data_IF_165674885567
#
_entry.id   IF_165674885567
#
_cell.length_a   1.000
_cell.length_b   1.000
_cell.length_c   1.000
_cell.angle_alpha   90.00
_cell.angle_beta   90.00
_cell.angle_gamma   90.00
#
_symmetry.space_group_name_H-M   'P 1'
#
loop_
_entity.id
_entity.type
_entity.pdbx_description
1 polymer ?
#
# COMPACT_ATOMS: atom_id res chain seq x y z
N UNK A 1 -6.04 -32.32 8.38
CA UNK A 1 -5.72 -31.19 9.70
C UNK A 1 -4.22 -31.78 9.97
N UNK A 2 -3.67 -30.43 9.49
CA UNK A 2 -2.68 -30.75 9.35
C UNK A 2 -1.90 -29.85 9.98
N UNK A 3 -0.98 -29.67 10.98
CA UNK A 3 -0.73 -28.41 11.73
C UNK A 3 -0.10 -27.78 11.02
N UNK A 4 0.20 -26.18 11.38
CA UNK A 4 0.95 -25.45 10.74
C UNK A 4 2.17 -25.32 10.82
N UNK A 5 2.61 -25.53 9.91
CA UNK A 5 4.69 -25.66 10.39
C UNK A 5 4.77 -24.33 11.13
N UNK A 6 5.68 -24.77 11.77
CA UNK A 6 6.16 -23.93 13.43
C UNK A 6 7.37 -23.04 12.76
N UNK A 7 7.18 -21.64 12.98
CA UNK A 7 7.74 -20.50 12.00
C UNK A 7 9.47 -20.92 12.36
N UNK A 8 9.73 -21.89 12.74
CA UNK A 8 11.48 -22.24 12.23
C UNK A 8 11.27 -22.80 10.79
N UNK A 9 10.43 -23.16 9.92
CA UNK A 9 10.42 -23.54 8.74
C UNK A 9 10.81 -22.91 7.79
N UNK A 10 10.56 -21.89 7.86
CA UNK A 10 11.00 -20.72 6.78
C UNK A 10 12.49 -20.43 6.81
N UNK A 11 12.86 -20.95 7.54
CA UNK A 11 14.86 -20.70 7.62
C UNK A 11 14.99 -21.59 6.95
N UNK A 12 14.56 -23.36 6.19
CA UNK A 12 14.82 -24.22 5.49
C UNK A 12 15.40 -23.96 3.96
N UNK A 13 16.10 -24.41 3.45
CA UNK A 13 16.97 -24.54 1.78
C UNK A 13 15.66 -24.77 1.07
N UNK A 14 15.44 -24.31 -0.16
CA UNK A 14 14.50 -24.58 -0.92
C UNK A 14 14.96 -25.90 -1.75
N UNK A 15 16.00 -26.18 -1.85
CA UNK A 15 16.46 -27.53 -2.03
C UNK A 15 15.82 -28.55 -1.27
N UNK A 16 15.49 -28.79 0.10
CA UNK A 16 14.87 -29.71 0.25
C UNK A 16 13.36 -29.62 0.08
N UNK A 17 12.65 -29.11 -0.47
CA UNK A 17 11.21 -29.09 -0.85
C UNK A 17 11.08 -28.92 -2.33
N UNK A 18 12.66 -29.38 -3.11
CA UNK A 18 12.26 -29.57 -4.74
C UNK A 18 11.31 -31.03 -5.22
N UNK A 19 10.85 -30.20 -5.84
CA UNK A 19 9.90 -31.28 -6.53
C UNK A 19 11.09 -31.66 -8.35
N UNK A 20 11.56 -33.06 -8.04
CA UNK A 20 12.23 -33.44 -9.42
C UNK A 20 11.66 -34.54 -10.22
N UNK A 21 10.20 -34.16 -10.22
CA UNK A 21 9.09 -35.19 -11.01
C UNK A 21 8.75 -34.29 -12.12
N UNK A 22 9.33 -33.65 -12.49
CA UNK A 22 9.40 -32.32 -13.72
C UNK A 22 10.18 -33.03 -15.03
N UNK A 23 9.29 -33.10 -16.07
CA UNK A 23 10.31 -33.26 -17.13
C UNK A 23 10.33 -32.19 -17.84
N UNK A 24 12.26 -32.13 -18.32
CA UNK A 24 12.49 -31.11 -18.76
C UNK A 24 12.60 -31.23 -20.18
N UNK A 25 12.71 -30.40 -21.28
CA UNK A 25 12.68 -30.35 -22.54
C UNK A 25 13.48 -29.82 -23.16
N UNK A 26 14.33 -30.29 -24.49
CA UNK A 26 15.06 -29.22 -25.56
C UNK A 26 13.99 -28.09 -26.22
N UNK A 27 15.29 -27.62 -26.57
CA UNK A 27 14.27 -26.42 -27.51
C UNK A 27 14.05 -26.97 -28.76
N UNK A 28 14.77 -27.99 -29.50
CA UNK A 28 14.69 -28.58 -30.73
C UNK A 28 13.58 -29.38 -30.63
N UNK A 29 12.69 -29.52 -29.18
CA UNK A 29 11.57 -30.87 -29.31
C UNK A 29 10.42 -29.96 -30.06
N UNK A 30 9.34 -30.89 -30.45
CA UNK A 30 7.61 -30.26 -30.90
C UNK A 30 6.89 -30.27 -29.81
N UNK A 31 5.65 -29.31 -30.38
CA UNK A 31 4.81 -29.10 -28.97
C UNK A 31 4.45 -30.65 -29.28
N UNK A 32 4.26 -31.65 -29.82
CA UNK A 32 3.43 -33.26 -30.32
C UNK A 32 4.26 -34.03 -29.20
N UNK A 33 5.57 -33.92 -29.56
CA UNK A 33 6.40 -35.21 -28.86
C UNK A 33 6.68 -34.86 -27.51
N UNK A 34 6.27 -33.30 -26.96
CA UNK A 34 5.91 -33.47 -25.61
C UNK A 34 4.59 -33.22 -24.90
N UNK A 35 3.71 -33.30 -25.92
CA UNK A 35 2.36 -33.93 -25.35
C UNK A 35 2.42 -35.57 -24.99
N UNK A 36 2.66 -35.76 -26.32
CA UNK A 36 2.97 -37.66 -26.02
C UNK A 36 3.41 -37.58 -24.79
N UNK A 37 5.09 -37.07 -24.45
CA UNK A 37 5.81 -37.28 -23.33
C UNK A 37 5.18 -37.47 -21.80
N UNK A 38 4.51 -36.46 -22.20
CA UNK A 38 3.62 -36.17 -20.92
C UNK A 38 2.74 -37.11 -20.40
N UNK A 39 1.80 -37.46 -21.72
CA UNK A 39 0.92 -38.62 -21.80
C UNK A 39 1.47 -39.95 -21.32
N UNK A 40 2.27 -40.41 -21.91
CA UNK A 40 3.27 -41.76 -21.63
C UNK A 40 3.81 -41.71 -20.26
N UNK A 41 4.19 -40.49 -19.60
CA UNK A 41 5.00 -40.63 -18.33
C UNK A 41 4.21 -40.37 -17.01
N UNK A 42 3.15 -39.67 -17.77
CA UNK A 42 2.22 -39.63 -16.20
C UNK A 42 2.72 -38.52 -15.44
N UNK A 43 2.54 -37.27 -15.55
CA UNK A 43 2.71 -36.38 -14.57
C UNK A 43 1.63 -35.94 -13.90
N UNK A 44 1.79 -35.40 -12.68
CA UNK A 44 0.91 -34.62 -11.74
C UNK A 44 -0.06 -33.82 -12.01
N UNK A 45 -1.20 -33.53 -11.59
CA UNK A 45 -2.27 -33.09 -12.07
C UNK A 45 -1.93 -31.29 -12.15
N UNK A 46 -1.07 -31.26 -11.54
CA UNK A 46 -0.53 -29.57 -11.04
C UNK A 46 0.60 -29.04 -11.57
N UNK A 47 0.74 -29.34 -13.04
CA UNK A 47 2.21 -28.96 -13.68
C UNK A 47 1.34 -27.74 -14.07
N UNK A 48 2.03 -26.53 -13.99
CA UNK A 48 1.70 -25.50 -14.27
C UNK A 48 2.89 -24.81 -15.54
N UNK A 49 3.95 -24.78 -15.58
CA UNK A 49 4.83 -24.42 -16.15
C UNK A 49 5.71 -25.35 -16.81
N UNK A 50 6.43 -25.56 -18.18
CA UNK A 50 7.11 -26.43 -18.59
C UNK A 50 8.49 -25.87 -19.04
N UNK A 51 9.75 -26.71 -18.84
CA UNK A 51 10.99 -26.24 -18.46
C UNK A 51 11.64 -25.77 -19.60
N UNK A 52 12.69 -25.52 -20.32
CA UNK A 52 13.37 -25.31 -21.71
C UNK A 52 14.94 -25.45 -21.47
N UNK A 53 15.26 -26.87 -21.42
CA UNK A 53 17.24 -26.45 -21.26
C UNK A 53 17.87 -26.55 -22.50
N UNK A 54 19.23 -26.98 -22.25
CA UNK A 54 20.52 -27.06 -23.54
C UNK A 54 20.61 -28.31 -22.83
N UNK A 55 21.63 -29.21 -23.57
CA UNK A 55 21.88 -30.79 -23.78
C UNK A 55 22.79 -30.66 -21.68
N UNK A 56 23.59 -29.73 -21.10
CA UNK A 56 23.85 -29.45 -20.49
C UNK A 56 23.40 -29.28 -18.85
N UNK A 57 21.73 -29.12 -19.30
CA UNK A 57 20.58 -28.93 -18.22
C UNK A 57 20.66 -26.70 -18.27
N UNK A 58 21.27 -26.32 -18.93
CA UNK A 58 21.19 -24.95 -18.00
C UNK A 58 19.82 -24.70 -18.83
N UNK A 59 18.87 -23.37 -17.81
CA UNK A 59 17.65 -23.09 -17.92
C UNK A 59 17.51 -21.79 -19.70
N UNK A 60 17.31 -21.94 -20.34
CA UNK A 60 17.04 -21.62 -21.81
C UNK A 60 15.62 -21.11 -21.98
N UNK A 61 14.42 -21.42 -20.98
CA UNK A 61 13.12 -20.69 -21.58
C UNK A 61 11.98 -21.88 -20.42
N UNK A 62 10.80 -21.00 -20.55
CA UNK A 62 9.45 -21.56 -19.54
C UNK A 62 8.20 -21.35 -20.70
N UNK A 63 7.14 -22.51 -20.78
CA UNK A 63 6.15 -22.69 -21.27
C UNK A 63 4.89 -23.01 -20.29
N UNK A 64 3.94 -22.06 -20.10
CA UNK A 64 3.05 -22.02 -19.56
C UNK A 64 2.25 -23.24 -20.16
N UNK A 65 1.86 -24.34 -19.58
CA UNK A 65 0.94 -25.50 -19.76
C UNK A 65 -0.51 -24.90 -20.99
N UNK A 66 -0.89 -23.86 -20.54
CA UNK A 66 -2.32 -23.01 -21.48
C UNK A 66 -1.27 -22.78 -22.77
N UNK A 67 -0.41 -22.47 -22.67
CA UNK A 67 0.60 -21.89 -24.31
C UNK A 67 0.90 -23.40 -25.01
N UNK A 68 1.32 -23.97 -24.28
CA UNK A 68 2.03 -25.56 -25.39
C UNK A 68 0.68 -26.23 -25.48
N UNK A 69 -0.19 -25.79 -25.35
CA UNK A 69 -1.94 -26.70 -25.17
C UNK A 69 -2.08 -25.96 -26.53
N UNK A 70 -2.57 -24.66 -26.66
CA UNK A 70 -2.87 -23.80 -28.06
C UNK A 70 -1.76 -24.06 -29.23
N UNK A 71 -0.67 -24.24 -28.82
CA UNK A 71 0.35 -24.13 -30.09
C UNK A 71 -0.07 -25.27 -31.43
N UNK A 72 0.51 -24.85 -32.44
CA UNK A 72 0.54 -25.96 -33.24
C UNK A 72 1.37 -27.42 -32.73
N UNK A 73 0.92 -28.67 -33.40
CA UNK A 73 1.85 -29.84 -33.02
C UNK A 73 3.31 -29.80 -33.86
N UNK A 74 3.63 -28.90 -34.48
CA UNK A 74 4.51 -29.23 -35.55
C UNK A 74 5.62 -27.71 -34.73
N UNK A 75 5.37 -27.14 -33.93
CA UNK A 75 5.89 -25.96 -33.50
C UNK A 75 6.88 -26.17 -32.75
N UNK A 76 8.45 -25.92 -32.73
CA UNK A 76 9.67 -25.84 -31.72
C UNK A 76 9.55 -25.33 -30.37
N UNK A 77 9.65 -26.10 -29.40
CA UNK A 77 9.65 -25.63 -27.75
C UNK A 77 10.44 -24.33 -27.79
N UNK A 78 11.23 -24.21 -28.90
CA UNK A 78 12.51 -23.15 -28.63
C UNK A 78 11.48 -21.38 -29.34
N UNK A 79 10.65 -22.06 -30.14
CA UNK A 79 9.33 -20.68 -30.40
C UNK A 79 9.19 -20.02 -30.03
N UNK A 80 8.25 -21.00 -28.70
CA UNK A 80 7.05 -20.45 -27.82
C UNK A 80 7.35 -20.37 -26.86
N UNK A 81 8.83 -20.44 -26.11
CA UNK A 81 9.35 -20.06 -25.06
C UNK A 81 9.57 -18.94 -24.72
N UNK A 82 9.32 -18.35 -23.06
CA UNK A 82 9.39 -17.29 -23.00
C UNK A 82 11.12 -17.56 -22.83
N UNK A 83 11.90 -16.57 -22.88
CA UNK A 83 13.74 -16.85 -22.71
C UNK A 83 13.79 -16.00 -21.16
N UNK A 84 13.08 -14.56 -20.76
CA UNK A 84 13.73 -14.45 -19.62
C UNK A 84 12.73 -14.97 -18.43
N UNK A 85 13.40 -16.09 -17.74
CA UNK A 85 12.61 -16.95 -16.74
C UNK A 85 13.29 -16.34 -15.33
N UNK A 86 12.24 -15.66 -14.91
CA UNK A 86 12.94 -15.59 -13.60
C UNK A 86 13.22 -17.35 -12.66
N UNK A 87 14.33 -17.48 -12.01
CA UNK A 87 14.93 -18.62 -11.79
C UNK A 87 15.08 -18.13 -9.98
N UNK A 88 15.22 -19.36 -9.58
CA UNK A 88 15.17 -18.88 -7.91
C UNK A 88 16.98 -19.88 -7.95
N UNK A 89 17.62 -19.06 -7.47
CA UNK A 89 18.63 -19.94 -7.05
C UNK A 89 19.22 -20.93 -5.51
N UNK A 90 19.87 -21.93 -5.80
CA UNK A 90 19.86 -22.93 -4.99
C UNK A 90 20.06 -22.75 -3.28
N UNK A 91 21.15 -21.86 -3.25
CA UNK A 91 21.11 -21.05 -1.92
C UNK A 91 20.10 -20.41 -1.69
N UNK A 92 18.59 -20.42 -1.94
CA UNK A 92 17.27 -18.99 -1.25
C UNK A 92 16.84 -20.66 -0.04
N UNK A 93 16.36 -19.73 0.98
CA UNK A 93 15.68 -19.95 1.61
C UNK A 93 13.68 -19.77 1.25
N UNK A 94 13.18 -20.71 1.88
CA UNK A 94 11.71 -20.89 1.99
C UNK A 94 11.12 -19.45 2.00
N UNK A 95 11.33 -18.11 3.07
CA UNK A 95 10.97 -17.50 3.12
C UNK A 95 11.60 -16.39 1.78
N UNK A 96 12.82 -16.66 0.89
CA UNK A 96 13.40 -15.82 -0.29
C UNK A 96 12.43 -16.13 -1.48
N UNK A 97 11.79 -17.71 -0.92
CA UNK A 97 11.09 -18.30 -2.06
C UNK A 97 9.62 -17.73 -2.22
N UNK A 98 8.99 -17.41 -0.66
CA UNK A 98 7.95 -16.79 -0.27
C UNK A 98 7.84 -15.50 -1.08
N UNK A 99 9.19 -14.59 -0.90
CA UNK A 99 8.73 -13.18 -1.14
C UNK A 99 8.58 -13.56 -3.14
N UNK A 100 9.48 -14.36 -3.43
CA UNK A 100 9.40 -14.40 -5.33
C UNK A 100 8.21 -14.77 -5.81
N UNK A 101 7.47 -15.42 -4.90
CA UNK A 101 5.85 -16.00 -5.60
C UNK A 101 5.08 -15.06 -4.96
N UNK A 102 5.13 -13.90 -4.09
CA UNK A 102 4.20 -12.67 -3.88
C UNK A 102 4.92 -11.40 -4.63
N UNK A 103 6.10 -10.93 -5.01
CA UNK A 103 6.52 -10.03 -6.21
C UNK A 103 5.58 -10.95 -7.37
N UNK A 104 5.87 -11.72 -7.93
CA UNK A 104 5.94 -12.33 -9.52
C UNK A 104 4.40 -12.81 -10.02
N UNK A 105 3.55 -13.42 -8.54
CA UNK A 105 2.43 -13.86 -8.48
C UNK A 105 2.70 -15.29 -9.62
N UNK A 106 3.71 -16.19 -9.54
CA UNK A 106 3.85 -17.01 -10.69
C UNK A 106 3.26 -18.69 -9.46
N UNK A 107 2.85 -19.72 -10.15
CA UNK A 107 2.52 -20.77 -9.19
C UNK A 107 3.81 -21.67 -8.84
N UNK A 108 4.77 -21.47 -10.18
CA UNK A 108 6.04 -22.10 -9.86
C UNK A 108 7.47 -21.79 -10.02
N UNK A 109 8.22 -21.68 -9.78
CA UNK A 109 9.57 -21.08 -9.90
C UNK A 109 10.56 -22.41 -10.38
N UNK A 110 11.39 -22.20 -11.65
CA UNK A 110 12.56 -23.30 -11.99
C UNK A 110 13.66 -22.69 -10.59
N UNK A 111 14.15 -24.03 -9.73
CA UNK A 111 15.40 -23.75 -9.02
C UNK A 111 16.72 -24.24 -9.70
N UNK A 112 17.89 -23.51 -9.80
CA UNK A 112 18.91 -23.42 -10.64
C UNK A 112 20.25 -23.31 -9.81
N UNK A 113 20.95 -23.68 -10.05
CA UNK A 113 22.44 -23.48 -9.46
C UNK A 113 23.44 -22.72 -9.61
N UNK A 114 24.35 -22.68 -9.63
CA UNK A 114 25.16 -21.31 -9.80
C UNK A 114 25.78 -21.09 -11.21
N UNK A 115 25.77 -22.22 -11.90
CA UNK A 115 25.98 -22.65 -13.82
C UNK A 115 24.44 -22.43 -14.00
N UNK A 116 23.40 -22.11 -13.36
CA UNK A 116 22.06 -22.22 -14.22
C UNK A 116 21.78 -23.37 -14.69
N UNK A 117 22.00 -24.41 -13.81
CA UNK A 117 21.11 -26.07 -14.29
C UNK A 117 20.12 -25.95 -13.26
N UNK A 118 19.33 -26.50 -13.86
CA UNK A 118 17.97 -26.72 -13.52
C UNK A 118 17.76 -27.71 -12.47
N UNK A 119 18.19 -27.68 -11.06
CA UNK A 119 17.96 -28.53 -10.25
C UNK A 119 16.70 -29.09 -9.94
N UNK A 120 15.38 -28.38 -9.87
CA UNK A 120 14.15 -28.81 -9.48
C UNK A 120 12.70 -27.75 -9.42
N UNK A 121 12.23 -27.85 -8.81
CA UNK A 121 11.12 -26.98 -9.31
C UNK A 121 10.28 -26.91 -7.93
N UNK A 122 10.12 -25.53 -7.60
CA UNK A 122 9.04 -25.40 -6.63
C UNK A 122 7.69 -24.47 -6.75
N UNK A 123 6.90 -25.38 -6.48
CA UNK A 123 5.69 -24.97 -6.18
C UNK A 123 5.31 -24.16 -5.08
N UNK A 124 3.84 -23.01 -5.88
CA UNK A 124 3.14 -22.53 -4.72
C UNK A 124 2.62 -23.17 -4.15
N UNK A 125 1.72 -24.11 -3.79
CA UNK A 125 1.44 -25.54 -3.10
C UNK A 125 1.86 -25.06 -1.60
N UNK A 126 3.75 -25.55 -2.00
CA UNK A 126 4.04 -24.87 -0.53
C UNK A 126 3.72 -24.34 0.58
N UNK A 127 3.22 -22.82 -0.03
CA UNK A 127 2.66 -21.85 0.49
C UNK A 127 1.57 -21.22 0.35
N UNK A 128 1.17 -22.31 0.21
CA UNK A 128 -0.47 -22.20 -0.09
C UNK A 128 -1.39 -21.40 1.59
N UNK A 129 -0.82 -21.49 2.49
CA UNK A 129 -1.20 -21.50 3.53
C UNK A 129 -0.20 -19.76 4.17
N UNK A 130 0.48 -19.73 3.63
CA UNK A 130 1.29 -18.46 4.03
C UNK A 130 1.17 -17.37 3.13
N UNK A 131 1.07 -17.80 1.34
CA UNK A 131 0.90 -16.70 0.68
C UNK A 131 -0.39 -16.14 1.31
N UNK A 132 -1.28 -16.97 1.23
CA UNK A 132 -2.72 -16.60 1.88
C UNK A 132 -2.45 -15.46 3.57
N UNK A 133 -2.12 -16.34 4.37
CA UNK A 133 -1.71 -15.16 5.50
C UNK A 133 -1.01 -14.51 5.35
N UNK A 134 0.08 -14.33 3.82
CA UNK A 134 1.23 -12.84 3.59
C UNK A 134 0.03 -11.94 3.36
N UNK A 135 -0.88 -12.04 2.88
CA UNK A 135 -2.29 -10.99 1.92
C UNK A 135 -3.04 -10.69 3.31
N UNK A 136 -3.12 -11.42 4.01
CA UNK A 136 -3.54 -11.53 5.47
C UNK A 136 -2.57 -10.26 6.24
N UNK A 137 -1.83 -10.78 6.76
CA UNK A 137 -0.70 -10.16 7.20
C UNK A 137 -0.26 -8.84 6.93
N UNK A 138 -0.50 -8.62 5.12
CA UNK A 138 -0.45 -7.51 4.50
C UNK A 138 -1.04 -6.48 5.16
N UNK A 139 -2.46 -6.62 4.73
CA UNK A 139 -3.12 -5.82 4.80
C UNK A 139 -3.05 -5.40 6.36
N UNK A 140 -3.00 -6.43 7.61
CA UNK A 140 -2.71 -6.15 9.02
C UNK A 140 -1.95 -5.00 8.92
N UNK A 141 -0.49 -5.44 8.71
CA UNK A 141 0.55 -4.87 8.73
C UNK A 141 0.34 -2.94 8.21
N UNK A 142 -0.03 -2.93 7.07
CA UNK A 142 -0.98 -1.47 6.61
C UNK A 142 -1.90 -0.46 7.76
N UNK A 143 -2.39 -1.26 7.88
CA UNK A 143 -3.79 -0.28 9.30
C UNK A 143 -2.15 0.32 10.34
N UNK A 144 -1.28 -1.31 10.69
CA UNK A 144 -0.34 -0.57 11.64
C UNK A 144 0.35 1.00 11.18
N UNK A 145 0.88 0.95 9.83
CA UNK A 145 1.48 1.35 9.37
C UNK A 145 1.46 3.43 9.30
N UNK A 146 -0.10 2.70 8.92
CA UNK A 146 -1.06 4.42 8.82
C UNK A 146 -1.15 5.30 10.02
N UNK A 147 -0.76 4.32 11.13
CA UNK A 147 -0.66 5.09 12.61
C UNK A 147 0.82 4.99 12.93
N UNK A 148 1.82 4.44 12.05
CA UNK A 148 3.18 5.24 12.37
C UNK A 148 3.90 4.14 13.41
N UNK A 149 3.49 2.31 12.86
CA UNK A 149 4.21 1.54 13.35
C UNK A 149 4.20 0.21 13.21
N UNK A 150 5.30 -0.16 12.63
CA UNK A 150 5.35 -2.28 11.97
C UNK A 150 4.88 -2.74 13.01
N UNK A 151 4.31 -4.11 12.89
CA UNK A 151 3.53 -5.12 13.53
C UNK A 151 4.67 -5.94 13.89
N UNK A 152 5.79 -6.09 13.34
CA UNK A 152 6.77 -6.52 13.57
C UNK A 152 7.41 -6.10 15.05
N UNK A 153 7.45 -4.45 15.20
CA UNK A 153 8.06 -3.86 16.11
C UNK A 153 7.24 -3.82 17.43
N UNK A 154 6.21 -3.98 17.47
CA UNK A 154 5.12 -4.32 18.49
C UNK A 154 4.65 -5.90 19.14
N UNK A 155 4.53 -6.94 18.09
CA UNK A 155 4.14 -7.51 18.84
C UNK A 155 5.12 -8.75 19.61
N UNK A 156 6.71 -8.46 20.10
CA UNK A 156 6.90 -8.65 21.02
C UNK A 156 7.80 -7.55 21.87
N UNK A 157 7.37 -6.70 22.07
CA UNK A 157 8.18 -5.46 21.92
C UNK A 157 8.17 -5.11 24.26
N UNK A 158 8.97 -5.12 24.94
CA UNK A 158 9.16 -4.46 25.91
C UNK A 158 8.49 -2.62 26.19
N UNK A 159 7.84 -2.63 27.10
CA UNK A 159 7.37 -1.13 26.83
C UNK A 159 8.38 0.11 26.68
N UNK A 160 9.79 -0.23 26.84
CA UNK A 160 10.56 0.99 26.26
C UNK A 160 11.07 0.79 25.17
N UNK A 161 10.82 -0.46 24.26
CA UNK A 161 11.04 -0.64 23.05
C UNK A 161 10.09 0.18 22.36
N UNK A 162 8.73 -0.20 22.76
CA UNK A 162 7.52 0.71 21.92
C UNK A 162 7.84 2.33 22.42
N UNK A 163 8.12 2.64 23.31
CA UNK A 163 8.65 4.27 23.76
C UNK A 163 9.29 4.52 22.44
N UNK A 164 11.04 3.82 22.31
CA UNK A 164 12.05 4.09 21.61
C UNK A 164 11.19 3.97 19.66
N UNK A 165 10.12 3.43 19.37
CA UNK A 165 9.52 2.95 18.53
C UNK A 165 8.64 4.50 18.04
N UNK A 166 7.69 4.72 19.14
CA UNK A 166 6.49 5.68 19.50
C UNK A 166 7.15 7.06 18.84
N UNK A 167 8.21 7.26 20.14
CA UNK A 167 8.59 8.78 20.45
C UNK A 167 9.11 9.69 19.33
N UNK A 168 9.57 9.28 17.85
CA UNK A 168 10.05 10.22 17.05
C UNK A 168 8.76 10.97 16.18
N UNK A 169 8.40 9.83 16.07
CA UNK A 169 6.77 9.92 15.53
C UNK A 169 5.93 10.98 16.23
N UNK A 170 5.48 10.87 17.76
CA UNK A 170 5.42 11.64 18.64
C UNK A 170 5.99 13.34 19.01
N UNK A 171 7.27 13.19 18.31
CA UNK A 171 8.10 14.66 18.70
C UNK A 171 7.54 15.04 17.08
N UNK A 172 7.43 14.33 16.01
CA UNK A 172 6.93 15.40 14.55
C UNK A 172 5.49 15.92 14.98
N UNK A 173 4.68 15.07 15.62
CA UNK A 173 3.30 15.72 15.84
C UNK A 173 3.57 16.93 17.09
N UNK A 174 4.17 16.77 17.96
CA UNK A 174 4.16 17.90 18.98
C UNK A 174 4.94 19.04 18.15
N UNK A 175 5.87 19.12 17.37
CA UNK A 175 6.66 20.01 16.31
C UNK A 175 5.56 20.84 15.68
N UNK A 176 4.47 20.14 15.19
CA UNK A 176 3.28 20.56 14.11
C UNK A 176 2.34 20.87 15.55
N UNK A 177 2.14 20.23 16.59
CA UNK A 177 1.59 21.04 17.41
C UNK A 177 2.00 22.77 17.49
N UNK A 178 2.94 22.59 18.27
CA UNK A 178 3.45 23.72 18.32
C UNK A 178 3.86 24.70 17.12
N UNK A 179 3.76 24.42 16.06
CA UNK A 179 3.76 25.01 14.90
C UNK A 179 2.17 25.87 14.51
N UNK A 180 1.39 24.90 14.90
CA UNK A 180 -0.18 25.30 15.09
C UNK A 180 -0.43 26.28 16.23
N UNK A 181 0.09 26.20 17.26
CA UNK A 181 0.14 26.90 18.25
C UNK A 181 0.68 28.65 17.99
N UNK A 182 2.04 28.52 17.46
CA UNK A 182 2.21 29.79 16.75
C UNK A 182 1.69 30.81 15.79
N UNK A 183 1.09 29.85 14.82
CA UNK A 183 -0.16 29.93 13.89
C UNK A 183 -1.30 30.94 14.71
N UNK A 184 -1.45 30.00 15.45
CA UNK A 184 -2.94 30.89 16.03
C UNK A 184 -2.79 32.05 16.94
N UNK A 185 -1.40 32.10 17.62
CA UNK A 185 -0.61 33.27 18.32
C UNK A 185 -0.46 34.29 16.85
N UNK A 186 -0.45 34.19 16.07
CA UNK A 186 -0.54 35.28 14.84
C UNK A 186 -2.08 35.52 14.34
N UNK A 187 -3.15 35.14 14.94
CA UNK A 187 -4.73 35.16 14.74
C UNK A 187 -4.95 35.53 15.78
N UNK A 188 -4.33 36.19 17.08
CA UNK A 188 -5.16 36.05 17.84
C UNK A 188 -5.50 37.51 18.06
N UNK A 189 -5.47 38.19 17.76
CA UNK A 189 -6.64 39.34 17.64
C UNK A 189 -8.03 39.47 17.00
N UNK A 190 -8.28 38.37 15.96
CA UNK A 190 -8.95 37.82 15.09
C UNK A 190 -9.73 36.75 16.40
N UNK A 191 -9.21 36.02 16.93
CA UNK A 191 -9.81 34.95 18.35
C UNK A 191 -10.10 36.13 19.31
N UNK A 192 -9.39 37.10 19.47
CA UNK A 192 -10.10 37.90 20.58
C UNK A 192 -11.72 38.43 20.51
N UNK A 193 -11.37 39.21 18.70
CA UNK A 193 -13.04 39.49 17.92
C UNK A 193 -14.23 38.55 18.62
N UNK A 194 -13.82 37.36 18.20
CA UNK A 194 -15.26 36.22 18.50
C UNK A 194 -14.55 35.32 19.18
N UNK A 195 -14.86 34.81 20.69
CA UNK A 195 -14.23 33.73 21.25
C UNK A 195 -15.04 32.58 20.37
N UNK A 196 -16.41 32.50 20.51
CA UNK A 196 -16.65 31.56 19.68
C UNK A 196 -16.04 30.69 18.27
N UNK A 197 -15.40 31.27 17.72
CA UNK A 197 -14.22 31.05 16.38
C UNK A 197 -13.17 29.73 17.96
N UNK A 198 -13.15 30.11 18.34
CA UNK A 198 -11.68 28.58 19.67
C UNK A 198 -12.50 27.80 19.23
N UNK A 199 -13.27 27.67 19.77
CA UNK A 199 -14.71 26.09 19.58
C UNK A 199 -15.03 25.60 18.55
N UNK A 200 -14.99 26.35 17.64
CA UNK A 200 -15.40 26.16 16.51
C UNK A 200 -13.97 25.40 15.18
N UNK A 201 -12.99 26.60 15.66
CA UNK A 201 -11.69 25.56 15.42
C UNK A 201 -11.08 24.53 15.83
N UNK A 202 -10.99 24.03 17.13
CA UNK A 202 -11.68 22.98 17.74
C UNK A 202 -11.99 21.60 17.04
N UNK A 203 -13.65 22.35 16.64
CA UNK A 203 -14.17 21.01 15.40
C UNK A 203 -13.25 20.66 14.46
N UNK A 204 -13.33 22.31 13.59
CA UNK A 204 -12.74 21.99 12.48
C UNK A 204 -11.34 21.07 12.66
N UNK A 205 -10.83 20.88 13.24
CA UNK A 205 -9.27 20.59 13.50
C UNK A 205 -9.90 18.86 13.50
N UNK A 206 -10.72 18.84 14.32
CA UNK A 206 -10.95 17.34 14.96
C UNK A 206 -11.96 16.61 13.16
N UNK A 207 -12.72 17.40 13.05
CA UNK A 207 -13.49 17.01 10.78
C UNK A 207 -11.88 16.77 10.47
N UNK A 208 -10.98 17.75 10.24
CA UNK A 208 -9.94 17.45 8.90
C UNK A 208 -9.46 16.27 9.40
N UNK A 209 -8.57 15.91 10.60
CA UNK A 209 -7.99 15.03 11.15
C UNK A 209 -8.72 13.84 10.77
N UNK A 210 -10.13 13.18 10.97
CA UNK A 210 -10.57 12.28 10.91
C UNK A 210 -11.04 12.07 8.98
N UNK A 211 -11.38 12.79 8.54
CA UNK A 211 -11.41 13.19 6.60
C UNK A 211 -9.97 12.74 6.38
N UNK A 212 -8.98 13.38 7.03
CA UNK A 212 -7.55 13.08 6.32
C UNK A 212 -6.91 11.50 6.51
N UNK A 213 -7.21 10.76 8.29
CA UNK A 213 -6.83 9.37 8.29
C UNK A 213 -8.17 8.38 7.11
N UNK A 214 -9.50 9.11 7.07
CA UNK A 214 -10.42 8.06 5.94
C UNK A 214 -9.82 7.76 4.68
N UNK A 215 -9.07 8.92 4.21
CA UNK A 215 -9.00 9.45 2.91
C UNK A 215 -6.93 9.00 2.42
N UNK A 216 -6.43 8.77 3.75
CA UNK A 216 -5.15 8.22 3.69
C UNK A 216 -4.93 6.71 3.59
N UNK A 217 -6.34 6.07 4.39
CA UNK A 217 -6.31 4.66 4.69
C UNK A 217 -6.75 4.26 3.19
N UNK A 218 -7.81 4.92 2.80
CA UNK A 218 -8.27 4.42 1.40
C UNK A 218 -6.85 4.26 0.67
N UNK A 219 -6.58 5.78 0.56
CA UNK A 219 -5.21 5.64 -0.38
C UNK A 219 -3.98 4.81 -0.08
N UNK A 220 -3.51 4.40 0.99
CA UNK A 220 -2.66 3.31 1.05
C UNK A 220 -2.98 1.92 0.55
N UNK A 221 -4.06 1.94 0.65
CA UNK A 221 -4.72 0.83 0.32
C UNK A 221 -4.96 0.47 -1.45
N UNK A 222 -5.47 1.53 -2.00
CA UNK A 222 -5.59 1.48 -3.49
C UNK A 222 -3.96 1.70 -4.38
N UNK A 223 -2.91 2.27 -3.59
CA UNK A 223 -1.40 2.06 -3.91
C UNK A 223 -0.65 0.87 -3.80
N UNK A 224 -0.88 -0.16 -2.88
CA UNK A 224 -0.83 -2.13 -2.71
C UNK A 224 -1.15 -2.42 -3.77
N UNK A 225 -2.01 -2.10 -4.97
CA UNK A 225 -2.74 -2.96 -5.68
C UNK A 225 -2.36 -2.70 -7.40
N UNK A 226 -1.60 -1.71 -7.47
CA UNK A 226 -1.87 -0.94 -8.96
C UNK A 226 -0.04 -0.35 -9.10
N UNK A 227 0.43 -1.02 -10.46
CA UNK A 227 1.94 -0.08 -10.76
C UNK A 227 1.30 1.55 -10.97
N UNK A 228 2.10 2.59 -9.76
CA UNK A 228 1.58 3.39 -9.82
C UNK A 228 1.69 4.39 -11.38
N UNK A 229 1.10 4.38 -12.26
CA UNK A 229 0.97 5.49 -13.42
C UNK A 229 0.60 6.93 -12.49
N UNK A 230 1.32 7.82 -13.05
CA UNK A 230 1.06 9.14 -12.86
C UNK A 230 -0.20 9.54 -13.36
N UNK A 231 -0.72 9.34 -14.04
CA UNK A 231 -2.52 9.38 -14.22
C UNK A 231 -3.44 8.52 -13.52
N UNK A 232 -3.47 7.78 -13.10
CA UNK A 232 -3.57 6.61 -11.64
C UNK A 232 -3.92 7.57 -10.11
N UNK A 233 -2.65 8.29 -10.15
CA UNK A 233 -2.67 8.87 -9.27
C UNK A 233 -3.62 10.47 -9.17
N UNK A 234 -3.38 10.60 -10.29
CA UNK A 234 -4.53 12.39 -10.65
C UNK A 234 -5.56 11.87 -10.62
N UNK A 235 -6.30 10.94 -10.65
CA UNK A 235 -7.18 10.30 -10.70
C UNK A 235 -8.09 9.85 -9.32
N UNK A 236 -7.09 9.39 -8.70
CA UNK A 236 -7.53 9.04 -7.42
C UNK A 236 -7.75 10.60 -6.40
N UNK A 237 -6.66 11.18 -6.64
CA UNK A 237 -6.63 12.84 -5.73
C UNK A 237 -7.72 13.49 -6.51
N UNK A 238 -8.09 13.65 -7.75
CA UNK A 238 -9.69 14.42 -7.98
C UNK A 238 -10.78 14.23 -7.39
N UNK A 239 -10.96 12.55 -7.56
CA UNK A 239 -11.90 11.58 -6.59
C UNK A 239 -12.01 12.42 -5.44
N UNK A 240 -10.56 11.80 -4.96
CA UNK A 240 -11.16 12.48 -3.50
C UNK A 240 -11.17 13.97 -2.97
N UNK A 241 -10.83 14.84 -3.91
CA UNK A 241 -11.14 16.26 -3.45
C UNK A 241 -13.05 16.51 -3.90
N UNK A 242 -13.31 15.91 -4.79
CA UNK A 242 -14.47 16.06 -4.82
C UNK A 242 -15.73 15.17 -3.55
N UNK A 243 -14.83 14.22 -3.30
CA UNK A 243 -15.70 13.64 -2.18
C UNK A 243 -15.66 14.49 -0.56
N UNK A 244 -14.52 14.73 -0.48
CA UNK A 244 -14.52 15.91 0.70
C UNK A 244 -14.81 17.04 0.82
N UNK A 245 -14.57 17.54 -1.05
CA UNK A 245 -15.89 18.88 -0.80
C UNK A 245 -17.16 18.57 -0.57
N UNK A 246 -17.60 17.43 -0.79
CA UNK A 246 -19.23 17.23 -0.83
C UNK A 246 -19.34 16.54 0.66
N UNK A 247 -18.42 15.83 1.36
CA UNK A 247 -18.30 16.12 3.27
C UNK A 247 -18.00 17.37 3.48
N UNK A 248 -17.27 18.06 3.59
CA UNK A 248 -17.00 20.00 3.43
C UNK A 248 -18.34 20.83 3.55
N UNK A 249 -19.33 20.54 2.44
CA UNK A 249 -20.42 21.31 2.13
C UNK A 249 -21.41 20.78 2.96
N UNK A 250 -21.50 19.52 3.46
CA UNK A 250 -22.60 18.88 4.87
C UNK A 250 -22.01 19.47 5.49
N UNK A 251 -20.71 19.02 6.11
CA UNK A 251 -20.23 19.55 7.44
C UNK A 251 -20.47 20.70 8.14
N UNK A 252 -20.01 22.00 7.00
CA UNK A 252 -19.99 22.75 6.96
C UNK A 252 -21.29 23.72 7.14
N UNK A 253 -22.30 23.41 6.69
CA UNK A 253 -23.59 23.28 6.29
C UNK A 253 -24.73 23.18 7.81
N UNK A 254 -24.01 22.30 8.21
CA UNK A 254 -24.38 21.65 9.85
C UNK A 254 -23.59 22.79 10.76
N UNK A 255 -22.74 22.95 10.68
CA UNK A 255 -21.68 24.18 11.36
C UNK A 255 -22.49 25.54 11.46
N UNK A 256 -22.96 25.99 10.18
CA UNK A 256 -23.57 27.45 9.88
C UNK A 256 -25.11 27.46 10.47
N UNK A 257 -25.57 26.00 10.61
CA UNK A 257 -26.88 26.03 11.45
C UNK A 257 -27.02 25.94 13.11
N UNK A 258 -25.74 25.27 13.48
CA UNK A 258 -25.50 25.00 14.81
C UNK A 258 -25.22 26.59 15.39
N UNK A 259 -23.86 27.58 14.43
CA UNK A 259 -23.39 28.76 14.77
C UNK A 259 -24.95 29.72 14.74
N UNK A 260 -26.08 29.72 13.99
CA UNK A 260 -26.88 30.31 13.81
C UNK A 260 -27.61 30.38 15.09
N UNK A 261 -27.96 29.23 15.36
CA UNK A 261 -28.81 28.28 16.91
C UNK A 261 -28.17 29.32 17.82
N UNK A 262 -26.98 29.44 17.96
CA UNK A 262 -25.92 29.78 19.48
C UNK A 262 -26.13 31.22 19.47
N UNK A 263 -26.84 31.91 18.31
CA UNK A 263 -26.68 33.32 18.33
C UNK A 263 -25.35 34.34 17.69
N UNK A 264 -24.74 33.02 16.35
CA UNK A 264 -23.52 33.82 16.25
C UNK A 264 -24.63 34.73 14.64
N UNK A 265 -23.86 35.58 14.47
CA UNK A 265 -24.13 36.55 13.41
C UNK A 265 -23.96 35.80 12.11
N UNK A 266 -25.20 35.91 11.07
CA UNK A 266 -24.85 35.34 9.91
C UNK A 266 -24.05 34.78 9.02
N UNK A 267 -22.99 36.32 8.72
CA UNK A 267 -22.07 36.60 8.19
C UNK A 267 -20.69 35.26 9.07
N UNK A 268 -20.29 35.44 10.01
CA UNK A 268 -19.95 34.73 10.93
C UNK A 268 -20.22 33.14 10.84
N UNK A 269 -21.15 32.34 10.97
CA UNK A 269 -21.50 31.20 10.71
C UNK A 269 -21.32 31.03 9.29
N UNK A 270 -21.75 31.80 8.29
CA UNK A 270 -21.22 31.23 6.98
C UNK A 270 -20.22 31.48 6.16
N UNK A 271 -18.94 32.38 7.17
CA UNK A 271 -17.39 31.91 7.11
C UNK A 271 -16.93 30.48 7.65
N UNK A 272 -17.60 30.64 9.15
CA UNK A 272 -16.98 29.45 9.76
C UNK A 272 -17.45 28.04 8.78
N UNK A 273 -18.76 27.72 8.26
CA UNK A 273 -19.21 26.60 7.54
C UNK A 273 -17.83 26.63 6.41
N UNK A 274 -17.91 27.56 5.61
CA UNK A 274 -17.48 27.45 4.25
C UNK A 274 -15.69 27.36 4.76
N UNK A 275 -15.36 27.83 5.59
CA UNK A 275 -14.10 27.05 6.20
C UNK A 275 -13.60 26.46 6.36
N UNK A 276 -14.82 25.33 7.15
CA UNK A 276 -14.68 24.00 7.20
C UNK A 276 -14.56 23.43 6.15
N UNK A 277 -15.74 23.65 5.40
CA UNK A 277 -15.72 23.35 3.90
C UNK A 277 -14.30 22.64 3.30
N UNK A 278 -13.52 23.86 2.96
CA UNK A 278 -12.31 24.17 2.53
C UNK A 278 -11.40 23.59 3.40
N UNK A 279 -11.23 23.28 4.84
CA UNK A 279 -10.61 22.23 5.54
C UNK A 279 -10.59 21.26 5.45
N UNK A 280 -11.66 20.46 5.18
CA UNK A 280 -12.00 19.42 5.16
C UNK A 280 -11.54 18.76 3.03
N UNK A 281 -11.99 19.37 2.69
CA UNK A 281 -11.66 19.46 1.17
C UNK A 281 -10.11 19.30 0.87
N UNK A 282 -9.13 19.98 1.94
CA UNK A 282 -8.05 19.89 1.75
C UNK A 282 -7.49 19.30 2.34
N UNK A 283 -7.81 18.08 3.48
CA UNK A 283 -7.65 17.23 4.36
C UNK A 283 -7.65 15.83 4.04
N UNK A 284 -8.36 15.66 2.97
CA UNK A 284 -9.10 14.48 2.11
C UNK A 284 -7.80 14.35 0.80
N UNK A 285 -7.68 16.15 0.53
CA UNK A 285 -6.17 16.43 -0.71
C UNK A 285 -5.12 15.75 0.01
N UNK A 286 -4.63 16.43 1.11
CA UNK A 286 -3.49 15.69 2.08
C UNK A 286 -3.64 14.16 2.28
N UNK A 287 -4.62 13.61 2.83
CA UNK A 287 -4.58 12.05 3.13
C UNK A 287 -4.45 11.89 1.11
N UNK A 288 -4.32 12.03 0.47
CA UNK A 288 -4.35 11.06 -0.93
C UNK A 288 -2.79 11.68 -1.47
N UNK A 289 -2.37 12.94 -1.04
CA UNK A 289 -1.18 13.78 -2.01
C UNK A 289 0.28 12.93 -0.86
N UNK A 290 0.10 12.90 0.39
CA UNK A 290 1.46 12.19 0.88
C UNK A 290 1.55 10.90 0.69
N UNK A 291 0.81 10.06 1.21
CA UNK A 291 0.94 8.51 1.07
C UNK A 291 1.41 8.67 -0.46
N UNK A 292 0.87 9.20 -1.85
CA UNK A 292 1.34 9.00 -3.29
C UNK A 292 2.54 9.62 -3.06
N UNK A 293 2.85 10.80 -2.80
CA UNK A 293 4.34 11.28 -2.77
C UNK A 293 6.04 10.10 -1.97
N UNK A 294 5.42 9.99 -0.75
CA UNK A 294 5.60 8.92 -0.64
C UNK A 294 6.17 7.59 -0.95
N UNK A 295 5.18 6.75 -1.62
CA UNK A 295 5.25 5.59 -2.50
C UNK A 295 6.00 6.05 -3.56
N UNK A 296 6.12 7.50 -4.49
CA UNK A 296 6.90 7.54 -5.32
C UNK A 296 8.27 7.44 -5.13
N UNK A 297 8.77 8.08 -4.08
CA UNK A 297 9.94 8.30 -3.54
C UNK A 297 10.97 6.98 -3.22
N UNK A 298 10.56 5.71 -3.07
CA UNK A 298 11.13 4.61 -2.89
C UNK A 298 11.55 4.49 -1.46
N UNK A 299 11.46 5.58 -0.67
CA UNK A 299 12.05 5.51 1.09
C UNK A 299 11.25 5.14 1.28
N UNK A 300 11.31 3.49 1.85
CA UNK A 300 10.94 3.12 2.80
C UNK A 300 9.53 3.59 3.83
N UNK A 301 8.41 4.13 3.14
CA UNK A 301 7.48 5.56 3.75
C UNK A 301 6.70 5.02 4.68
N UNK A 302 6.38 3.91 4.70
CA UNK A 302 4.42 3.63 5.12
C UNK A 302 4.80 3.56 6.97
N UNK A 303 5.43 4.28 7.42
CA UNK A 303 5.81 4.55 8.93
C UNK A 303 5.12 6.02 9.29
N UNK A 304 5.19 6.82 8.01
CA UNK A 304 5.58 7.92 8.16
C UNK A 304 4.49 8.82 8.02
N UNK A 305 4.10 8.49 7.15
CA UNK A 305 2.35 9.06 6.39
C UNK A 305 1.37 9.20 7.32
N UNK A 306 0.81 8.48 8.49
CA UNK A 306 0.23 9.21 9.22
C UNK A 306 0.16 10.83 9.96
N UNK A 307 1.59 10.64 10.96
CA UNK A 307 2.10 12.12 11.58
C UNK A 307 1.53 12.92 10.60
N UNK A 308 2.86 13.14 8.95
CA UNK A 308 2.90 14.08 7.96
C UNK A 308 1.66 14.32 7.96
N UNK A 309 0.80 13.48 7.42
CA UNK A 309 -0.76 14.00 6.63
C UNK A 309 -1.37 14.76 8.06
N UNK A 310 -1.40 14.05 9.25
CA UNK A 310 -2.41 14.97 10.23
C UNK A 310 -1.44 16.16 10.47
N UNK A 311 -0.61 16.50 10.24
CA UNK A 311 0.46 17.42 10.49
C UNK A 311 0.29 18.48 9.76
N UNK A 312 0.10 18.40 8.25
CA UNK A 312 -0.23 19.01 7.09
C UNK A 312 -1.81 19.62 7.21
N UNK A 313 -1.98 19.01 7.87
CA UNK A 313 -3.50 18.59 7.80
C UNK A 313 -4.32 19.77 8.87
N UNK A 314 -3.35 19.36 10.50
CA UNK A 314 -3.88 20.59 11.06
C UNK A 314 -3.83 21.69 10.88
N UNK A 315 -1.83 21.86 9.77
CA UNK A 315 -1.62 23.84 9.82
C UNK A 315 -2.48 24.60 8.66
N UNK A 316 -2.72 23.43 7.44
CA UNK A 316 -3.69 24.13 6.14
C UNK A 316 -5.42 24.44 7.11
N UNK A 317 -6.02 23.61 7.81
CA UNK A 317 -7.46 23.89 8.67
C UNK A 317 -6.73 25.17 9.57
N UNK A 318 -6.03 25.27 10.46
CA UNK A 318 -5.77 26.67 10.85
C UNK A 318 -6.06 27.85 9.65
N UNK A 319 -4.76 27.73 8.88
CA UNK A 319 -4.76 28.90 7.91
C UNK A 319 -6.40 29.14 7.24
N UNK A 320 -6.98 27.96 6.66
CA UNK A 320 -8.03 28.29 5.64
C UNK A 320 -9.51 28.67 6.82
N UNK A 321 -9.33 28.10 8.17
CA UNK A 321 -10.23 29.04 9.15
C UNK A 321 -9.89 30.15 9.90
N UNK A 322 -8.79 30.79 10.30
CA UNK A 322 -8.63 31.76 10.79
C UNK A 322 -8.09 32.73 9.91
N UNK A 323 -7.30 32.57 8.62
CA UNK A 323 -7.74 33.34 7.62
C UNK A 323 -9.34 34.16 7.03
N UNK A 324 -9.89 33.08 6.55
CA UNK A 324 -11.35 33.22 5.80
C UNK A 324 -12.07 34.26 7.48
N UNK A 325 -11.62 33.95 8.79
CA UNK A 325 -12.23 34.46 9.47
C UNK A 325 -12.05 36.04 9.42
N UNK A 326 -10.73 36.47 9.25
CA UNK A 326 -9.70 37.55 9.29
C UNK A 326 -10.06 38.51 8.08
N UNK A 327 -10.46 37.94 6.92
CA UNK A 327 -10.67 38.47 6.23
C UNK A 327 -12.52 38.94 6.00
N UNK A 328 -13.09 38.16 6.42
CA UNK A 328 -14.84 38.76 7.10
C UNK A 328 -14.98 39.71 8.14
N UNK A 329 -13.61 39.85 9.14
CA UNK A 329 -13.93 40.37 10.21
C UNK A 329 -13.42 41.70 9.38
N UNK A 330 -12.40 41.88 8.42
CA UNK A 330 -12.16 43.01 7.88
C UNK A 330 -12.81 43.51 7.18
N UNK A 331 -14.01 42.91 6.68
CA UNK A 331 -14.91 43.67 5.70
C UNK A 331 -15.78 44.52 6.21
N UNK A 332 -16.38 43.70 7.55
CA UNK A 332 -17.35 44.04 8.19
C UNK A 332 -16.93 45.17 9.36
N UNK A 333 -15.86 45.72 9.25
CA UNK A 333 -15.10 46.27 10.39
C UNK A 333 -14.36 47.80 9.58
N UNK A 334 -14.88 47.67 8.38
CA UNK A 334 -14.93 48.79 7.07
C UNK A 334 -16.34 49.29 6.65
#
# INVERSE_FOLDING_TARGET
MISPPEKDSLSEPVTDHLRTDYPLFSQTTTVQQTLETVRRTGIDEQVMYFYVVDDDLHLQGVIPTRRLLTAMPETLLGDIMVKRVVAMPDTYTLADACELFIMHRFLAFPVVDKERRVLGTVDVSLFTEEVFNFTEMQNVEDVYQVIGVRLSQVRNASPWQAVRYRFPWLMATLASGITCAVLAMFYQATLAQAIALASFLTLALGLGESVAIQSMSLAVQRLHGQLSSWQTGMNMLRHEVLTSLMLGIGTGSCVILAALALGVTPGLALTMGGSIAAAVTSAGAWGVIVPAILHATRRDPRVAAGPITLALTDISTILLFLHSARVMLSITAA
#
